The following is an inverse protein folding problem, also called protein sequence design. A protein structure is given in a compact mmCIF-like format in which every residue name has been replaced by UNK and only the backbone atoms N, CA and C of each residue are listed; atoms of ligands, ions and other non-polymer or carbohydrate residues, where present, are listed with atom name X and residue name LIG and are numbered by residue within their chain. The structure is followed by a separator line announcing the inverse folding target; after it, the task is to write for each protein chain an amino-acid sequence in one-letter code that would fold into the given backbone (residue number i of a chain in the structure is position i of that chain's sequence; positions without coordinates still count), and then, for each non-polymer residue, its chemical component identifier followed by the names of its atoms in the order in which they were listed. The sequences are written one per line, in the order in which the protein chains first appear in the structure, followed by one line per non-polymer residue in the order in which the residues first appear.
data_IF_427454492929
#
_entry.id   IF_427454492929
#
_cell.length_a   1.000
_cell.length_b   1.000
_cell.length_c   1.000
_cell.angle_alpha   90.00
_cell.angle_beta   90.00
_cell.angle_gamma   90.00
#
_symmetry.space_group_name_H-M   'P 1'
#
loop_
_entity.id
_entity.type
_entity.pdbx_description
1 polymer ?
#
# COMPACT_ATOMS: atom_id res chain seq x y z
N UNK A 1 -9.25 -9.84 34.47
CA UNK A 1 -8.47 -11.32 34.13
C UNK A 1 -7.96 -10.97 32.53
N UNK A 2 -6.27 -11.18 32.60
CA UNK A 2 -5.71 -10.90 31.43
C UNK A 2 -5.99 -10.37 30.35
N UNK A 3 -6.18 -9.57 29.61
CA UNK A 3 -6.15 -9.40 27.98
C UNK A 3 -4.45 -10.22 27.53
N UNK A 4 -4.47 -10.58 26.69
CA UNK A 4 -3.68 -11.44 26.33
C UNK A 4 -2.88 -9.88 25.30
N UNK A 5 -1.90 -9.54 25.56
CA UNK A 5 -0.99 -8.70 24.88
C UNK A 5 -0.18 -8.95 24.06
N UNK A 6 -0.54 -10.64 23.42
CA UNK A 6 0.27 -11.41 22.91
C UNK A 6 0.31 -11.78 21.27
N UNK A 7 -0.90 -11.43 21.02
CA UNK A 7 -1.35 -11.85 19.69
C UNK A 7 -1.64 -10.98 18.55
N UNK A 8 -1.78 -9.80 18.77
CA UNK A 8 -2.22 -8.51 18.00
C UNK A 8 -0.90 -8.01 17.02
N UNK A 9 0.38 -8.35 18.02
CA UNK A 9 1.78 -8.30 16.70
C UNK A 9 2.06 -8.92 15.79
N UNK A 10 1.58 -10.30 15.78
CA UNK A 10 1.68 -11.41 14.87
C UNK A 10 1.41 -11.02 13.33
N UNK A 11 0.10 -10.59 13.55
CA UNK A 11 -0.73 -9.98 12.30
C UNK A 11 -0.74 -8.41 11.88
N UNK A 12 0.07 -7.49 12.71
CA UNK A 12 0.64 -6.37 12.17
C UNK A 12 1.56 -6.42 10.99
N UNK A 13 1.36 -5.90 9.96
CA UNK A 13 2.50 -5.86 9.07
C UNK A 13 3.23 -4.73 9.21
N UNK A 14 4.91 -5.62 9.23
CA UNK A 14 6.07 -4.88 9.73
C UNK A 14 6.40 -3.40 9.38
N UNK A 15 6.61 -2.55 10.77
CA UNK A 15 6.66 -1.28 10.31
C UNK A 15 7.72 -1.16 10.78
N UNK A 16 8.22 -0.03 10.14
CA UNK A 16 10.09 0.97 10.36
C UNK A 16 9.74 1.97 11.14
N UNK A 17 10.05 2.65 11.79
CA UNK A 17 10.17 4.21 12.31
C UNK A 17 8.65 4.18 12.50
N UNK A 18 7.53 3.96 12.23
CA UNK A 18 6.22 4.13 12.89
C UNK A 18 5.77 4.00 11.42
N UNK A 19 6.22 3.63 10.10
CA UNK A 19 5.53 3.73 9.01
C UNK A 19 5.73 2.08 8.34
N UNK A 20 4.85 1.35 7.51
CA UNK A 20 4.42 0.76 6.93
C UNK A 20 5.85 -0.12 5.73
N UNK A 21 6.44 -1.13 5.87
CA UNK A 21 7.96 -1.35 5.49
C UNK A 21 6.98 -0.93 3.83
N UNK A 22 6.33 -1.46 3.01
CA UNK A 22 5.66 -1.11 1.79
C UNK A 22 5.94 0.14 1.68
N UNK A 23 5.16 1.41 2.56
CA UNK A 23 5.29 2.66 2.22
C UNK A 23 6.99 2.93 2.29
N UNK A 24 7.92 2.81 3.22
CA UNK A 24 9.19 3.10 3.10
C UNK A 24 9.87 2.28 2.10
N UNK A 25 9.31 1.48 1.25
CA UNK A 25 9.73 0.88 0.02
C UNK A 25 9.65 1.64 -0.95
N UNK A 26 8.63 2.30 -1.41
CA UNK A 26 7.59 3.33 -2.12
C UNK A 26 9.10 4.76 -1.99
N UNK A 27 8.57 5.19 -0.43
CA UNK A 27 9.50 6.25 -0.24
C UNK A 27 11.13 6.08 -0.94
N UNK A 28 11.53 5.02 -0.76
CA UNK A 28 13.22 4.71 -1.05
C UNK A 28 13.22 4.73 -2.14
N UNK A 29 12.24 3.71 -3.25
CA UNK A 29 12.35 3.77 -5.08
C UNK A 29 12.05 5.16 -5.30
N UNK A 30 11.35 5.82 -4.91
CA UNK A 30 10.60 7.35 -5.22
C UNK A 30 11.86 8.30 -4.84
N UNK A 31 12.59 8.66 -3.64
CA UNK A 31 13.81 9.07 -3.33
C UNK A 31 14.74 8.80 -4.57
N UNK A 32 15.07 7.44 -4.73
CA UNK A 32 16.48 7.24 -5.32
C UNK A 32 16.23 7.35 -6.65
N UNK A 33 15.01 6.87 -7.04
CA UNK A 33 14.90 7.64 -8.87
C UNK A 33 15.11 9.13 -8.84
N UNK A 34 14.45 9.59 -8.18
CA UNK A 34 14.90 11.06 -8.57
C UNK A 34 16.05 12.05 -7.85
N UNK A 35 16.77 10.87 -7.04
CA UNK A 35 18.36 11.44 -6.83
C UNK A 35 19.73 10.76 -7.77
N UNK A 36 19.02 9.94 -8.41
CA UNK A 36 19.90 9.73 -9.84
C UNK A 36 19.17 10.68 -10.56
N UNK A 37 17.95 11.22 -11.56
CA UNK A 37 17.28 11.88 -11.96
C UNK A 37 18.12 13.32 -11.72
N UNK A 38 18.39 13.47 -10.59
CA UNK A 38 18.45 15.15 -10.68
C UNK A 38 20.08 15.39 -10.03
N UNK A 39 20.61 14.28 -9.35
CA UNK A 39 22.09 14.39 -9.12
C UNK A 39 22.60 15.55 -7.95
N UNK A 40 21.77 15.59 -7.17
CA UNK A 40 21.86 16.45 -5.80
C UNK A 40 21.31 15.88 -4.80
N UNK A 41 21.59 16.36 -3.72
CA UNK A 41 21.75 16.39 -1.92
C UNK A 41 19.94 16.94 -1.20
N UNK A 42 19.86 17.37 -2.39
CA UNK A 42 18.27 18.45 -1.91
C UNK A 42 17.26 17.24 -2.21
N UNK A 43 17.07 16.11 -2.88
CA UNK A 43 16.28 15.48 -2.66
C UNK A 43 16.16 14.61 -2.05
N UNK A 44 16.99 13.84 -0.60
CA UNK A 44 16.93 13.48 0.11
C UNK A 44 16.20 14.58 1.48
N UNK A 45 16.50 15.63 1.22
CA UNK A 45 15.49 15.83 2.38
C UNK A 45 14.30 16.39 1.72
N UNK A 46 13.29 16.35 0.44
CA UNK A 46 12.22 15.55 0.08
C UNK A 46 11.80 14.06 0.29
N UNK A 47 12.61 13.70 0.36
CA UNK A 47 12.48 12.27 0.87
C UNK A 47 11.94 12.42 2.40
N UNK A 48 12.67 12.56 3.44
CA UNK A 48 12.62 13.00 4.54
C UNK A 48 11.08 13.64 4.78
N UNK A 49 10.55 14.65 4.41
CA UNK A 49 9.76 15.27 4.20
C UNK A 49 8.35 14.26 3.72
N UNK A 50 8.42 14.00 2.87
CA UNK A 50 7.70 12.51 2.21
C UNK A 50 7.18 11.82 2.97
N UNK A 51 8.61 11.16 3.73
CA UNK A 51 8.50 10.18 4.87
C UNK A 51 7.57 10.48 6.03
N UNK A 52 7.78 12.06 6.48
CA UNK A 52 6.80 12.48 7.64
C UNK A 52 4.90 12.08 7.02
N UNK A 53 4.73 12.22 5.66
CA UNK A 53 3.53 12.18 4.72
C UNK A 53 2.60 11.08 5.07
N UNK A 54 3.82 9.86 4.50
CA UNK A 54 3.39 8.99 5.08
C UNK A 54 3.23 8.29 6.01
N UNK A 55 3.89 8.63 6.85
CA UNK A 55 3.73 8.33 8.73
C UNK A 55 2.40 8.32 9.03
N UNK A 56 2.11 9.82 8.44
CA UNK A 56 0.95 10.40 9.19
C UNK A 56 -0.57 9.47 8.12
N UNK A 57 -0.52 9.30 6.84
CA UNK A 57 -0.99 8.64 6.39
C UNK A 57 -1.33 6.86 6.96
N UNK A 58 -0.12 6.60 7.76
CA UNK A 58 0.06 5.08 7.65
C UNK A 58 -0.61 4.78 9.13
N UNK A 59 -0.62 6.18 10.37
CA UNK A 59 -1.33 6.19 11.57
C UNK A 59 -2.75 6.16 11.29
N UNK A 60 -3.64 6.47 10.41
CA UNK A 60 -4.75 6.11 9.81
C UNK A 60 -5.61 4.83 10.02
N UNK A 61 -4.51 4.32 8.58
CA UNK A 61 -5.07 2.74 8.65
C UNK A 61 -3.45 1.98 7.95
N UNK A 62 -3.58 0.97 8.87
CA UNK A 62 -1.98 0.02 8.42
C UNK A 62 -1.84 -1.15 7.51
N UNK A 63 -3.21 -0.60 6.62
CA UNK A 63 -3.07 -1.90 6.10
C UNK A 63 -3.63 -1.14 4.18
N UNK A 64 -3.78 0.12 4.50
CA UNK A 64 -3.96 0.92 3.14
C UNK A 64 -3.03 0.69 2.30
N UNK A 65 -1.55 0.35 2.45
CA UNK A 65 -0.62 0.41 1.24
C UNK A 65 -0.41 -1.09 1.04
N UNK A 66 -1.37 -1.77 1.84
CA UNK A 66 -1.24 -3.43 0.74
C UNK A 66 -2.44 -3.36 -0.01
N UNK A 67 -3.53 -3.06 0.74
CA UNK A 67 -4.90 -2.80 -0.29
C UNK A 67 -4.99 -2.27 -1.39
N UNK A 68 -3.59 -1.06 -1.35
CA UNK A 68 -3.34 -0.24 -3.14
C UNK A 68 -2.42 -0.99 -3.82
N UNK A 69 -1.65 -1.86 -2.82
CA UNK A 69 -0.80 -2.28 -3.97
C UNK A 69 -1.21 -3.78 -4.64
N UNK A 70 -2.24 -4.33 -3.44
CA UNK A 70 -2.77 -5.68 -4.36
C UNK A 70 -3.86 -4.99 -5.90
N UNK A 71 -4.45 -3.72 -5.25
CA UNK A 71 -5.42 -3.35 -6.29
C UNK A 71 -4.42 -2.78 -7.31
N UNK A 72 -3.27 -2.26 -7.36
CA UNK A 72 -2.22 -2.05 -8.56
C UNK A 72 -1.79 -3.36 -9.48
N UNK A 73 -1.87 -4.32 -8.57
CA UNK A 73 -0.92 -5.76 -8.94
C UNK A 73 -2.36 -6.09 -9.85
N UNK A 74 -3.44 -6.26 -9.54
CA UNK A 74 -4.59 -6.96 -10.29
C UNK A 74 -5.12 -5.54 -11.07
N UNK A 75 -5.80 -4.68 -10.69
CA UNK A 75 -6.45 -3.87 -11.44
C UNK A 75 -5.39 -2.61 -12.69
N UNK A 76 -4.46 -2.28 -11.79
CA UNK A 76 -3.66 -1.37 -12.90
C UNK A 76 -2.81 -1.86 -13.82
N UNK A 77 -2.79 -3.48 -13.39
CA UNK A 77 -2.36 -4.16 -14.96
C UNK A 77 -3.01 -4.65 -15.88
N UNK A 78 -4.65 -3.96 -15.84
CA UNK A 78 -5.27 -4.66 -16.50
C UNK A 78 -5.60 -3.01 -17.40
N UNK A 79 -5.48 -3.25 -18.83
CA UNK A 79 -5.44 -2.36 -19.76
C UNK A 79 -6.58 -2.24 -20.60
N UNK A 80 -7.17 -3.00 -20.28
CA UNK A 80 -8.98 -3.62 -21.01
C UNK A 80 -10.08 -3.49 -19.91
N UNK A 81 -9.96 -2.62 -18.95
CA UNK A 81 -10.79 -2.12 -17.56
C UNK A 81 -11.49 -1.62 -17.99
N UNK A 82 -11.58 -0.54 -18.94
CA UNK A 82 -12.88 0.25 -19.15
C UNK A 82 -13.43 -0.50 -20.45
N UNK A 83 -13.15 -1.57 -21.07
CA UNK A 83 -13.70 -1.92 -22.19
C UNK A 83 -15.00 -3.21 -21.47
N UNK A 84 -14.44 -3.73 -20.21
CA UNK A 84 -14.93 -4.96 -19.61
C UNK A 84 -15.92 -4.79 -18.45
N UNK A 85 -15.36 -3.18 -18.13
CA UNK A 85 -16.09 -3.37 -16.72
C UNK A 85 -15.61 -3.87 -15.41
N UNK A 86 -14.64 -4.38 -15.73
CA UNK A 86 -13.66 -5.52 -14.69
C UNK A 86 -12.46 -6.00 -15.23
N UNK A 87 -11.81 -6.79 -13.96
CA UNK A 87 -10.61 -7.65 -14.50
C UNK A 87 -10.81 -9.13 -14.79
N UNK A 88 -12.42 -9.36 -15.01
CA UNK A 88 -12.27 -10.75 -16.23
C UNK A 88 -12.75 -10.66 -16.88
N UNK A 89 -12.33 -11.46 -17.95
CA UNK A 89 -12.77 -10.98 -19.05
C UNK A 89 -14.31 -12.28 -19.51
N UNK A 90 -15.31 -12.07 -18.67
CA UNK A 90 -16.29 -13.39 -18.73
C UNK A 90 -17.29 -12.31 -19.25
N UNK A 91 -18.19 -12.43 -19.99
CA UNK A 91 -19.26 -11.72 -20.52
C UNK A 91 -20.38 -11.35 -19.04
N UNK A 92 -20.33 -12.57 -18.44
CA UNK A 92 -21.04 -12.61 -16.97
C UNK A 92 -21.03 -11.58 -16.19
N UNK A 93 -22.19 -10.63 -15.69
CA UNK A 93 -21.96 -10.25 -14.41
C UNK A 93 -21.44 -10.78 -13.04
N UNK A 94 -20.06 -9.96 -12.77
CA UNK A 94 -19.56 -10.50 -11.71
C UNK A 94 -20.49 -10.35 -10.24
N UNK A 95 -21.46 -11.42 -9.99
CA UNK A 95 -22.01 -11.09 -8.84
C UNK A 95 -21.21 -11.85 -7.36
N UNK A 96 -21.01 -10.88 -6.72
CA UNK A 96 -20.22 -10.68 -5.76
C UNK A 96 -21.07 -11.08 -4.36
N UNK A 97 -21.26 -12.48 -4.06
CA UNK A 97 -21.91 -13.10 -2.88
C UNK A 97 -20.87 -13.51 -1.67
N UNK A 98 -21.84 -12.37 -0.98
CA UNK A 98 -20.57 -12.21 0.37
C UNK A 98 -21.46 -13.43 1.21
N UNK A 99 -20.48 -14.60 1.56
CA UNK A 99 -21.25 -15.17 2.78
C UNK A 99 -20.45 -14.36 4.15
N UNK A 100 -21.53 -13.83 5.07
CA UNK A 100 -21.12 -13.61 6.11
C UNK A 100 -20.70 -14.79 6.97
N UNK A 101 -19.46 -15.19 7.34
CA UNK A 101 -19.38 -15.94 8.68
C UNK A 101 -19.57 -15.45 9.70
N UNK A 102 -20.59 -15.99 10.22
CA UNK A 102 -20.94 -16.01 11.75
C UNK A 102 -19.97 -16.63 12.70
#
# INVERSE_FOLDING_TARGET
MNEDILFLACTRPAMFCGVTMEAMALNVMATSTLFVLTGGFTIIGFGVGLHFVLREVTKHDHNQFRVLFAWLNTRGKQKNLARWGGGSTSPLRLIRTYKEMQ
#
